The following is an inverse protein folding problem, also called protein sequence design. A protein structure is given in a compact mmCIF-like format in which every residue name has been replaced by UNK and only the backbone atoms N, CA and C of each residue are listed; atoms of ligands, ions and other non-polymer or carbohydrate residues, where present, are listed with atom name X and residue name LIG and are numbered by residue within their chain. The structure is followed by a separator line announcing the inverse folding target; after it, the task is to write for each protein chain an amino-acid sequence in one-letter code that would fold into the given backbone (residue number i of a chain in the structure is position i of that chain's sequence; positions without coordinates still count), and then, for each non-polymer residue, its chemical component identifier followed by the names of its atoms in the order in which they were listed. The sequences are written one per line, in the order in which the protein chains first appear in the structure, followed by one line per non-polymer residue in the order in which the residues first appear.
data_IF_431467196880
#
_entry.id   IF_431467196880
#
_cell.length_a   1.000
_cell.length_b   1.000
_cell.length_c   1.000
_cell.angle_alpha   90.00
_cell.angle_beta   90.00
_cell.angle_gamma   90.00
#
_symmetry.space_group_name_H-M   'P 1'
#
loop_
_entity.id
_entity.type
_entity.pdbx_description
1 polymer ?
#
# COMPACT_ATOMS: atom_id res chain seq x y z
N UNK A 1 -4.07 3.85 3.74
CA UNK A 1 -2.78 4.75 4.78
C UNK A 1 -3.64 5.26 5.50
N UNK A 2 -3.93 4.35 6.53
CA UNK A 2 -4.97 5.06 7.79
C UNK A 2 -4.08 6.47 8.43
N UNK A 3 -5.39 6.80 8.79
CA UNK A 3 -5.64 8.34 9.36
C UNK A 3 -5.61 8.17 10.33
N UNK A 4 -6.04 7.26 11.36
CA UNK A 4 -6.71 7.48 13.02
C UNK A 4 -6.20 6.11 13.24
N UNK A 5 -6.16 6.12 15.07
CA UNK A 5 -5.63 4.41 15.29
C UNK A 5 -6.65 4.82 16.86
N UNK A 6 -7.11 4.46 17.56
CA UNK A 6 -8.08 4.21 18.79
C UNK A 6 -7.26 2.87 19.47
N UNK A 7 -6.75 2.96 20.88
CA UNK A 7 -6.58 1.91 21.33
C UNK A 7 -6.84 2.16 22.93
N UNK A 8 -8.16 1.03 23.35
CA UNK A 8 -8.35 0.98 24.46
C UNK A 8 -7.81 0.40 25.41
N UNK A 9 -7.20 0.64 26.82
CA UNK A 9 -6.39 -0.42 27.25
C UNK A 9 -6.55 -0.03 28.73
N UNK A 10 -6.97 -1.14 29.78
CA UNK A 10 -7.42 -1.37 31.63
C UNK A 10 -5.66 -1.23 31.97
N UNK A 11 -5.72 -0.60 32.74
CA UNK A 11 -4.60 -0.50 33.88
C UNK A 11 -5.08 -0.37 35.85
N UNK A 12 -4.22 -0.75 36.07
CA UNK A 12 -4.32 -0.77 37.42
C UNK A 12 -4.32 1.17 37.70
N UNK A 13 -4.98 1.44 38.66
CA UNK A 13 -5.78 2.52 39.32
C UNK A 13 -3.98 3.63 39.80
N UNK A 14 -3.65 2.50 40.57
CA UNK A 14 -2.26 3.16 40.99
C UNK A 14 -1.14 3.47 39.70
N UNK A 15 -1.14 2.75 38.31
CA UNK A 15 -0.68 2.93 38.06
C UNK A 15 -1.24 3.73 36.26
N UNK A 16 -2.35 4.64 36.89
CA UNK A 16 -2.91 5.22 35.84
C UNK A 16 -1.73 6.67 35.16
N UNK A 17 -1.09 7.09 36.43
CA UNK A 17 -0.71 8.13 36.10
C UNK A 17 0.69 7.93 34.93
N UNK A 18 1.52 6.77 35.36
CA UNK A 18 3.20 6.72 34.94
C UNK A 18 2.44 5.75 33.48
N UNK A 19 1.62 5.30 32.94
CA UNK A 19 1.12 4.72 31.67
C UNK A 19 1.00 5.83 31.28
N UNK A 20 0.08 6.98 31.62
CA UNK A 20 -0.70 8.30 30.83
C UNK A 20 0.78 8.95 30.17
N UNK A 21 1.70 8.88 31.52
CA UNK A 21 3.23 9.68 30.71
C UNK A 21 4.22 8.70 30.08
N UNK A 22 4.07 7.72 30.05
CA UNK A 22 4.73 6.67 29.06
C UNK A 22 4.30 7.36 27.34
N UNK A 23 3.06 7.04 27.72
CA UNK A 23 2.30 7.49 26.00
C UNK A 23 2.53 8.65 26.00
N UNK A 24 2.00 9.69 26.21
CA UNK A 24 2.55 11.52 25.94
C UNK A 24 3.57 11.33 25.73
N UNK A 25 4.99 10.52 26.03
CA UNK A 25 5.97 10.77 25.84
C UNK A 25 6.53 10.14 24.68
N UNK A 26 6.32 9.21 24.40
CA UNK A 26 6.09 8.12 23.06
C UNK A 26 5.49 8.88 21.73
N UNK A 27 4.48 9.56 22.19
CA UNK A 27 3.32 10.96 21.49
C UNK A 27 4.91 12.09 21.15
N UNK A 28 5.47 12.69 21.79
CA UNK A 28 6.25 13.48 21.48
C UNK A 28 7.38 13.00 20.88
N UNK A 29 8.15 11.90 20.94
CA UNK A 29 9.38 11.46 19.77
C UNK A 29 8.55 10.89 18.65
N UNK A 30 7.41 10.30 18.78
CA UNK A 30 6.77 9.98 17.22
C UNK A 30 6.30 11.01 16.45
N UNK A 31 6.15 12.45 17.32
CA UNK A 31 6.01 13.26 16.76
C UNK A 31 7.29 14.51 16.43
N UNK A 32 8.07 14.26 16.53
CA UNK A 32 9.39 14.76 16.36
C UNK A 32 9.76 14.03 14.90
N UNK A 33 9.55 12.48 15.18
CA UNK A 33 9.88 11.47 14.46
C UNK A 33 9.29 11.78 12.58
N UNK A 34 7.94 12.51 12.89
CA UNK A 34 7.15 12.65 11.83
C UNK A 34 6.91 14.35 11.43
N UNK A 35 7.93 15.13 12.09
CA UNK A 35 6.94 16.51 12.45
C UNK A 35 7.08 17.01 10.65
N UNK A 36 8.10 16.45 9.45
CA UNK A 36 7.98 16.88 8.70
C UNK A 36 6.84 16.10 7.59
N UNK A 37 6.70 14.69 7.38
CA UNK A 37 5.44 14.36 6.81
C UNK A 37 4.23 14.64 7.46
N UNK A 38 3.87 14.44 8.82
CA UNK A 38 2.77 14.26 9.74
C UNK A 38 2.48 16.06 10.55
N UNK A 39 3.39 17.13 10.01
CA UNK A 39 3.18 17.75 11.22
C UNK A 39 1.88 17.83 11.96
N UNK A 40 0.90 17.74 11.49
CA UNK A 40 -0.39 18.00 12.57
C UNK A 40 -0.59 16.69 13.28
N UNK A 41 0.24 15.63 13.28
CA UNK A 41 -0.17 14.33 14.13
C UNK A 41 -0.29 14.34 15.58
N UNK A 42 -1.59 13.67 15.71
CA UNK A 42 -1.97 14.28 17.41
C UNK A 42 -2.53 13.19 17.92
N UNK A 43 -1.94 12.78 19.34
CA UNK A 43 -2.25 11.73 20.33
C UNK A 43 -3.30 12.27 21.77
N UNK A 44 -4.30 11.80 21.98
CA UNK A 44 -5.09 12.53 22.96
C UNK A 44 -5.53 10.89 23.84
N UNK A 45 -4.70 11.58 25.59
CA UNK A 45 -5.64 10.41 25.98
C UNK A 45 -6.65 10.98 27.45
N UNK A 46 -7.57 9.68 27.26
CA UNK A 46 -8.47 10.11 28.18
C UNK A 46 -8.10 8.92 28.57
N UNK A 47 -9.13 9.39 30.26
CA UNK A 47 -8.56 8.56 31.08
C UNK A 47 -10.65 8.43 31.28
N UNK A 48 -11.05 7.04 31.64
CA UNK A 48 -12.29 7.11 32.25
C UNK A 48 -12.06 6.06 33.99
N UNK A 49 -12.60 6.09 34.55
CA UNK A 49 -12.57 5.49 36.03
C UNK A 49 -13.78 4.37 36.03
N UNK A 50 -13.44 3.40 36.57
CA UNK A 50 -14.81 2.32 36.68
C UNK A 50 -14.71 1.16 35.23
N UNK A 51 -14.37 0.23 35.33
CA UNK A 51 -14.42 -0.22 33.47
C UNK A 51 -15.00 -1.72 33.90
N UNK A 52 -16.25 -1.52 33.24
CA UNK A 52 -16.86 -3.17 33.61
C UNK A 52 -16.93 -3.76 32.11
N UNK A 53 -15.98 -3.37 31.28
CA UNK A 53 -15.38 -4.41 30.33
C UNK A 53 -14.63 -5.60 30.12
N UNK A 54 -15.06 -6.58 29.80
CA UNK A 54 -13.57 -7.34 29.66
C UNK A 54 -12.47 -7.23 28.87
N UNK A 55 -11.32 -7.81 29.16
CA UNK A 55 -9.52 -6.74 28.42
C UNK A 55 -9.58 -8.49 27.78
N UNK A 56 -8.34 -8.09 26.80
CA UNK A 56 -7.57 -9.28 26.27
C UNK A 56 -6.54 -9.31 27.58
N UNK A 57 -6.06 -10.55 27.69
CA UNK A 57 -5.39 -11.19 28.77
C UNK A 57 -4.04 -10.53 28.49
N UNK A 58 -3.40 -10.43 29.36
CA UNK A 58 -2.15 -9.66 29.58
C UNK A 58 -0.82 -10.14 28.49
N UNK A 59 -1.06 -12.00 28.11
CA UNK A 59 0.00 -12.33 27.43
C UNK A 59 -0.70 -12.70 26.06
N UNK A 60 -2.17 -12.10 26.34
CA UNK A 60 -2.22 -12.08 24.59
C UNK A 60 -2.40 -10.87 23.95
N UNK A 61 -2.42 -9.43 25.01
CA UNK A 61 -2.00 -8.01 24.64
C UNK A 61 -0.34 -7.86 23.84
N UNK A 62 0.46 -8.82 24.34
CA UNK A 62 2.08 -8.46 24.72
C UNK A 62 2.00 -9.35 23.34
N UNK A 63 1.36 -10.64 23.01
CA UNK A 63 1.57 -11.19 21.64
C UNK A 63 0.94 -10.38 21.06
N UNK A 64 -0.10 -9.97 20.70
CA UNK A 64 -0.32 -8.95 19.44
C UNK A 64 0.51 -7.87 19.50
N UNK A 65 1.14 -7.21 20.36
CA UNK A 65 2.07 -6.00 20.22
C UNK A 65 3.32 -6.35 19.95
N UNK A 66 3.67 -7.52 19.73
CA UNK A 66 5.13 -7.99 19.35
C UNK A 66 4.48 -8.74 18.05
N UNK A 67 4.07 -8.98 17.59
CA UNK A 67 3.59 -9.79 16.51
C UNK A 67 3.11 -8.53 15.58
N UNK A 68 2.59 -7.38 16.03
CA UNK A 68 2.76 -5.92 15.50
C UNK A 68 3.96 -5.33 14.92
N UNK A 69 4.99 -5.15 16.14
CA UNK A 69 6.15 -4.86 15.36
C UNK A 69 7.45 -5.72 15.29
N UNK A 70 7.12 -7.43 14.97
CA UNK A 70 7.81 -7.84 14.19
C UNK A 70 7.24 -8.23 12.50
N UNK A 71 5.94 -7.71 12.80
CA UNK A 71 5.34 -7.72 11.54
C UNK A 71 5.98 -6.97 9.83
N UNK A 72 6.84 -7.06 9.22
CA UNK A 72 7.50 -5.42 7.97
C UNK A 72 5.56 -4.52 7.33
N UNK A 73 6.28 -3.57 7.85
CA UNK A 73 5.76 -2.29 7.46
C UNK A 73 5.95 -1.21 6.51
N UNK A 74 5.53 -0.87 5.59
CA UNK A 74 6.15 0.31 4.73
C UNK A 74 6.90 -0.52 3.02
N UNK A 75 7.92 0.65 2.42
CA UNK A 75 8.45 -0.42 1.16
C UNK A 75 9.77 -1.08 1.96
N UNK A 76 9.27 -2.02 1.31
CA UNK A 76 10.42 -3.49 1.13
C UNK A 76 11.33 -3.79 0.28
N UNK A 77 10.86 -2.88 -0.94
CA UNK A 77 11.88 -3.07 -2.03
C UNK A 77 11.85 -1.96 -3.36
N UNK A 78 12.94 -1.29 -3.68
CA UNK A 78 12.94 -0.29 -4.74
C UNK A 78 13.35 -1.52 -5.90
N UNK A 79 12.49 -0.71 -6.71
CA UNK A 79 12.90 -0.99 -8.50
C UNK A 79 14.43 -1.77 -8.76
N UNK A 80 14.89 -2.40 -9.12
CA UNK A 80 16.04 -2.35 -10.09
C UNK A 80 15.90 -2.28 -11.49
N UNK A 81 14.89 -1.90 -11.98
CA UNK A 81 15.10 -1.28 -12.91
C UNK A 81 14.32 -0.24 -13.80
N UNK A 82 14.01 0.58 -12.49
CA UNK A 82 13.44 1.88 -12.76
C UNK A 82 13.76 2.46 -11.28
N UNK A 83 14.57 3.67 -11.48
CA UNK A 83 14.62 4.66 -10.52
C UNK A 83 13.49 5.23 -9.79
N UNK A 84 13.81 5.23 -8.45
CA UNK A 84 12.67 5.75 -7.82
C UNK A 84 10.97 5.42 -7.42
N UNK A 85 11.03 3.78 -8.24
CA UNK A 85 9.96 3.04 -8.60
C UNK A 85 9.87 2.31 -6.80
N UNK A 86 8.78 2.29 -6.25
CA UNK A 86 8.72 1.37 -5.60
C UNK A 86 8.27 -0.16 -5.55
N UNK A 87 9.16 -1.44 -5.44
CA UNK A 87 8.60 -2.25 -6.31
C UNK A 87 7.92 -3.17 -5.74
N UNK A 88 8.38 -3.12 -4.08
CA UNK A 88 7.26 -4.10 -3.09
C UNK A 88 7.10 -2.86 -2.17
N UNK A 89 5.93 -3.46 -1.54
CA UNK A 89 5.23 -2.72 -0.50
C UNK A 89 4.06 -3.45 0.66
N UNK A 90 3.94 -3.03 1.37
CA UNK A 90 2.72 -3.21 2.48
C UNK A 90 2.24 -2.28 3.30
N UNK A 91 1.18 -2.41 3.70
CA UNK A 91 0.95 -1.47 4.57
C UNK A 91 -0.24 -1.65 5.54
N UNK A 92 0.14 -1.68 7.16
CA UNK A 92 -1.17 -2.01 8.03
C UNK A 92 -2.32 -1.28 7.83
N UNK A 93 -3.32 -1.61 6.96
CA UNK A 93 -4.30 -0.65 7.04
C UNK A 93 -5.64 -0.96 8.10
N UNK A 94 -6.02 -2.13 9.04
CA UNK A 94 -7.12 -1.96 9.63
C UNK A 94 -5.92 -2.92 10.99
N UNK A 95 -6.68 -2.50 11.71
CA UNK A 95 -6.23 -3.24 13.30
C UNK A 95 -7.73 -3.74 13.79
N UNK A 96 -8.77 -4.58 13.98
CA UNK A 96 -9.63 -4.62 14.46
C UNK A 96 -9.55 -5.49 15.96
N UNK A 97 -10.46 -5.59 17.23
CA UNK A 97 -10.50 -6.46 18.09
C UNK A 97 -11.87 -6.85 17.93
N UNK A 98 -12.51 -8.02 17.32
CA UNK A 98 -13.99 -8.58 18.07
C UNK A 98 -13.69 -10.01 18.76
N UNK A 99 -14.53 -10.62 19.22
CA UNK A 99 -15.45 -11.81 20.10
C UNK A 99 -14.02 -13.04 19.40
N UNK A 100 -13.72 -12.54 17.85
CA UNK A 100 -12.64 -14.02 17.53
C UNK A 100 -11.44 -13.43 17.75
N UNK A 101 -11.30 -12.15 18.29
CA UNK A 101 -9.75 -12.06 18.37
C UNK A 101 -9.17 -10.80 17.76
N UNK A 102 -7.86 -10.60 17.58
CA UNK A 102 -7.64 -9.68 17.14
C UNK A 102 -7.02 -9.92 15.62
N UNK A 103 -7.68 -8.78 14.37
CA UNK A 103 -7.40 -9.01 13.53
C UNK A 103 -6.74 -7.64 12.75
N UNK A 104 -5.37 -8.06 11.92
CA UNK A 104 -4.74 -7.14 11.08
C UNK A 104 -4.81 -7.24 9.84
N UNK A 105 -5.01 -6.47 9.50
CA UNK A 105 -5.29 -6.06 8.01
C UNK A 105 -4.29 -5.54 7.04
N UNK A 106 -3.22 -6.13 6.09
CA UNK A 106 -2.32 -5.56 5.68
C UNK A 106 -3.13 -5.57 3.76
N UNK A 107 -2.93 -4.40 3.20
CA UNK A 107 -2.79 -4.19 1.94
C UNK A 107 -1.02 -4.89 1.20
N UNK A 108 -0.65 -5.90 0.59
CA UNK A 108 0.61 -5.96 -0.10
C UNK A 108 0.52 -5.79 -1.32
N UNK A 109 1.10 -5.17 -1.91
CA UNK A 109 1.69 -5.07 -3.33
C UNK A 109 3.10 -5.12 -4.38
N UNK A 110 3.46 -5.61 -5.11
CA UNK A 110 4.22 -6.12 -5.86
C UNK A 110 4.05 -6.04 -7.34
N UNK A 111 5.10 -5.05 -7.90
CA UNK A 111 5.58 -5.90 -9.47
C UNK A 111 5.99 -6.74 -9.85
N UNK A 112 6.45 -7.38 -8.37
CA UNK A 112 7.09 -8.57 -9.01
C UNK A 112 6.70 -9.83 -8.66
N UNK A 113 6.22 -11.03 -8.99
CA UNK A 113 5.95 -11.95 -8.63
C UNK A 113 6.50 -12.75 -7.92
N UNK A 114 7.96 -13.27 -8.04
CA UNK A 114 8.23 -13.83 -6.88
C UNK A 114 8.75 -12.91 -5.36
N UNK A 115 8.88 -11.52 -5.52
CA UNK A 115 9.27 -10.82 -4.44
C UNK A 115 7.85 -10.45 -3.46
N UNK A 116 6.24 -10.84 -3.86
CA UNK A 116 5.60 -11.06 -3.41
C UNK A 116 5.07 -11.96 -2.44
N UNK A 117 5.76 -13.23 -3.56
CA UNK A 117 5.12 -14.96 -3.02
C UNK A 117 6.26 -14.86 -1.76
N UNK A 118 7.47 -14.34 -1.88
CA UNK A 118 8.64 -13.95 -1.08
C UNK A 118 7.74 -13.34 0.57
N UNK A 119 7.20 -12.20 0.72
CA UNK A 119 6.75 -11.85 1.50
C UNK A 119 5.14 -11.68 2.26
N UNK A 120 4.97 -12.86 1.52
CA UNK A 120 4.00 -13.58 1.77
C UNK A 120 3.90 -14.87 2.69
N UNK A 121 5.50 -15.11 2.76
CA UNK A 121 5.98 -16.61 3.24
C UNK A 121 6.69 -15.92 4.45
N UNK A 122 7.20 -14.38 4.43
CA UNK A 122 7.65 -13.78 5.66
C UNK A 122 6.41 -14.28 6.37
N UNK A 123 5.33 -12.96 6.19
CA UNK A 123 4.16 -12.21 6.97
C UNK A 123 3.49 -14.22 7.60
N UNK A 124 3.77 -15.20 6.85
CA UNK A 124 3.21 -15.98 7.27
C UNK A 124 3.95 -17.44 8.47
N UNK A 125 5.03 -17.33 8.52
CA UNK A 125 5.96 -17.83 9.41
C UNK A 125 6.10 -17.14 10.58
N UNK A 126 6.02 -15.57 10.47
CA UNK A 126 6.31 -14.70 11.52
C UNK A 126 5.10 -14.57 12.21
N UNK A 127 3.63 -14.89 12.13
CA UNK A 127 2.12 -14.81 12.22
C UNK A 127 2.44 -16.64 13.19
N UNK A 128 2.91 -17.48 12.54
CA UNK A 128 2.91 -18.93 13.09
C UNK A 128 3.89 -18.86 14.31
N UNK A 129 4.84 -18.26 13.88
CA UNK A 129 5.83 -17.89 15.27
C UNK A 129 5.48 -17.43 16.25
N UNK A 130 4.56 -16.28 16.47
CA UNK A 130 3.36 -15.49 17.61
C UNK A 130 1.66 -16.58 17.57
N UNK A 131 1.51 -17.77 17.14
CA UNK A 131 0.54 -18.36 17.55
C UNK A 131 -0.87 -17.62 15.90
N UNK A 132 -0.63 -16.94 15.67
CA UNK A 132 -1.40 -16.13 14.15
C UNK A 132 -1.89 -17.10 13.14
N UNK A 133 -2.80 -16.86 12.63
CA UNK A 133 -2.98 -17.43 11.32
C UNK A 133 -2.69 -16.43 10.61
N UNK A 134 -2.52 -16.75 9.07
CA UNK A 134 -2.30 -15.26 8.06
C UNK A 134 -3.29 -16.21 6.97
N UNK A 135 -3.94 -15.08 6.24
CA UNK A 135 -4.71 -15.60 5.15
C UNK A 135 -4.31 -14.96 4.13
N UNK A 136 -4.77 -14.81 3.04
CA UNK A 136 -4.02 -14.03 1.79
C UNK A 136 -5.25 -14.02 1.09
N UNK A 137 -6.33 -12.76 0.40
CA UNK A 137 -7.45 -12.91 -0.82
C UNK A 137 -7.44 -12.03 -1.21
N UNK A 138 -7.93 -12.06 -2.34
CA UNK A 138 -8.05 -10.63 -3.18
C UNK A 138 -6.92 -10.65 -4.09
N UNK A 139 -6.26 -11.74 -4.55
CA UNK A 139 -4.92 -11.85 -5.32
C UNK A 139 -5.05 -11.71 -6.54
N UNK A 140 -4.21 -10.44 -7.24
CA UNK A 140 -4.10 -10.44 -8.72
C UNK A 140 -2.33 -10.82 -9.24
N UNK A 141 -2.34 -11.21 -10.32
CA UNK A 141 -1.04 -11.28 -10.83
C UNK A 141 -0.26 -9.90 -11.02
N UNK A 142 1.10 -9.88 -10.36
CA UNK A 142 2.18 -8.78 -10.91
C UNK A 142 2.02 -8.69 -12.21
N UNK A 143 1.92 -7.47 -12.88
CA UNK A 143 2.54 -6.71 -13.85
C UNK A 143 3.86 -6.40 -13.81
N UNK A 144 4.84 -6.90 -14.18
CA UNK A 144 6.26 -7.15 -14.23
C UNK A 144 6.83 -5.82 -15.49
N UNK A 145 7.77 -5.33 -15.13
CA UNK A 145 8.10 -4.69 -16.45
C UNK A 145 9.17 -5.45 -17.69
N UNK A 146 8.24 -4.90 -18.26
CA UNK A 146 9.31 -5.93 -19.77
C UNK A 146 10.21 -5.16 -20.16
N UNK A 147 11.67 -5.59 -20.22
CA UNK A 147 12.41 -4.78 -20.49
C UNK A 147 12.70 -4.55 -22.30
N UNK A 148 12.31 -5.92 -22.99
CA UNK A 148 11.95 -5.82 -24.34
C UNK A 148 10.22 -5.30 -24.60
N UNK A 149 10.19 -4.31 -24.77
CA UNK A 149 8.57 -4.42 -25.43
C UNK A 149 8.62 -3.40 -26.65
N UNK A 150 8.41 -3.90 -27.62
CA UNK A 150 8.31 -4.18 -29.14
C UNK A 150 7.12 -2.72 -29.31
N UNK A 151 5.90 -2.78 -28.52
CA UNK A 151 4.91 -2.26 -28.30
C UNK A 151 4.99 -0.45 -28.11
N UNK A 152 6.21 -1.05 -26.77
CA UNK A 152 6.35 0.35 -26.17
C UNK A 152 7.47 1.49 -27.38
N UNK A 153 8.10 0.20 -27.98
CA UNK A 153 9.45 1.42 -28.90
C UNK A 153 8.66 1.78 -30.10
N UNK A 154 7.54 1.21 -30.30
CA UNK A 154 6.41 1.69 -31.42
C UNK A 154 5.85 2.73 -30.71
N UNK A 155 5.17 3.09 -29.50
CA UNK A 155 4.30 3.89 -29.17
C UNK A 155 5.44 5.19 -28.77
N UNK A 156 6.12 4.85 -28.42
CA UNK A 156 7.25 6.29 -27.74
C UNK A 156 7.56 6.72 -29.19
N UNK A 157 8.20 6.07 -30.79
CA UNK A 157 8.36 6.81 -31.79
C UNK A 157 7.17 6.92 -32.22
N UNK A 158 5.89 6.77 -31.91
CA UNK A 158 4.76 7.64 -32.55
C UNK A 158 4.17 8.67 -31.80
N UNK A 159 4.30 8.44 -30.53
CA UNK A 159 4.25 9.92 -29.86
C UNK A 159 5.35 10.88 -30.05
N UNK A 160 6.47 11.15 -30.05
CA UNK A 160 7.63 11.45 -30.88
C UNK A 160 7.85 12.31 -31.92
N UNK A 161 6.82 11.54 -33.35
CA UNK A 161 6.60 12.34 -34.32
C UNK A 161 5.39 13.38 -34.31
N UNK A 162 4.20 12.19 -33.50
CA UNK A 162 3.21 13.64 -33.15
C UNK A 162 3.79 14.96 -32.35
N UNK A 163 4.23 15.00 -31.08
CA UNK A 163 3.94 15.88 -30.28
C UNK A 163 5.56 16.09 -29.79
N UNK A 164 6.72 16.23 -31.20
CA UNK A 164 7.83 16.41 -30.87
C UNK A 164 8.94 15.98 -29.47
N UNK A 165 8.17 15.46 -28.42
CA UNK A 165 8.93 15.05 -27.24
C UNK A 165 8.22 13.52 -27.04
N UNK A 166 9.47 12.93 -26.63
CA UNK A 166 9.00 11.69 -25.62
C UNK A 166 8.63 11.58 -24.75
N UNK A 167 7.16 10.46 -24.76
CA UNK A 167 6.31 10.38 -23.82
C UNK A 167 7.37 9.86 -22.23
N UNK A 168 6.87 10.08 -20.84
CA UNK A 168 7.29 9.63 -19.65
C UNK A 168 7.00 8.11 -19.60
N UNK A 169 7.97 7.50 -19.37
CA UNK A 169 7.63 5.56 -19.28
C UNK A 169 7.12 5.49 -17.76
N UNK A 170 6.34 5.51 -17.18
CA UNK A 170 6.34 4.65 -15.84
C UNK A 170 5.81 3.51 -15.57
N UNK A 171 6.16 2.54 -14.42
CA UNK A 171 5.70 1.74 -13.85
C UNK A 171 4.81 1.66 -12.92
N UNK A 172 4.08 1.10 -12.57
CA UNK A 172 3.21 1.35 -11.12
C UNK A 172 3.56 -0.38 -10.67
N UNK A 173 3.39 0.01 -9.39
CA UNK A 173 3.21 -1.53 -8.13
C UNK A 173 1.98 -1.57 -7.71
N UNK A 174 0.72 -0.86 -8.86
CA UNK A 174 -0.90 -1.40 -8.95
C UNK A 174 -1.20 -2.42 -9.35
N UNK A 175 -2.59 -3.10 -8.89
CA UNK A 175 -3.08 -3.65 -9.40
C UNK A 175 -3.66 -3.25 -10.96
N UNK A 176 -3.47 -3.56 -12.00
CA UNK A 176 -4.61 -2.94 -13.07
C UNK A 176 -4.44 -4.18 -14.15
N UNK A 177 -6.33 -3.66 -15.06
CA UNK A 177 -6.34 -4.85 -16.09
C UNK A 177 -4.97 -5.43 -16.97
N UNK A 178 -4.11 -4.83 -16.87
CA UNK A 178 -2.85 -5.11 -18.08
C UNK A 178 -2.30 -6.09 -17.02
N UNK A 179 -1.52 -6.36 -15.81
CA UNK A 179 -1.58 -7.57 -15.01
C UNK A 179 -2.42 -8.88 -15.38
N UNK A 180 -3.64 -8.56 -14.74
CA UNK A 180 -4.64 -9.91 -15.05
C UNK A 180 -4.85 -10.42 -16.88
N UNK A 181 -4.38 -9.52 -17.56
CA UNK A 181 -4.28 -9.89 -19.15
C UNK A 181 -2.99 -10.76 -19.23
N UNK A 182 -1.74 -10.11 -18.98
CA UNK A 182 -0.44 -10.47 -19.00
C UNK A 182 -0.15 -11.82 -18.41
N UNK A 183 -1.12 -12.34 -17.32
CA UNK A 183 -0.71 -13.43 -16.14
C UNK A 183 -1.99 -14.54 -16.82
N UNK A 184 -2.56 -13.89 -17.94
CA UNK A 184 -3.26 -15.15 -18.69
C UNK A 184 -2.95 -15.31 -20.08
N UNK A 185 -2.41 -14.43 -20.56
CA UNK A 185 -1.84 -14.35 -22.30
C UNK A 185 -0.77 -14.90 -21.89
N UNK A 186 0.03 -15.45 -22.04
CA UNK A 186 1.69 -15.62 -22.26
C UNK A 186 2.49 -15.04 -23.48
N UNK A 187 3.02 -14.17 -23.17
CA UNK A 187 3.89 -13.33 -23.96
C UNK A 187 3.16 -12.26 -24.03
N UNK A 188 2.50 -11.84 -23.57
CA UNK A 188 1.14 -10.21 -24.30
C UNK A 188 2.33 -9.41 -23.90
N UNK A 189 2.42 -8.27 -24.34
CA UNK A 189 2.86 -7.03 -24.46
C UNK A 189 2.02 -6.24 -24.37
N UNK A 190 1.67 -5.58 -23.56
CA UNK A 190 0.74 -4.33 -23.18
C UNK A 190 1.30 -3.29 -22.51
N UNK A 191 0.37 -1.96 -22.57
CA UNK A 191 0.90 -0.72 -21.88
C UNK A 191 -0.45 -0.36 -21.62
N UNK A 192 -0.44 0.12 -20.15
CA UNK A 192 -1.30 1.19 -20.18
C UNK A 192 -1.11 2.78 -20.48
N UNK A 193 -2.28 3.21 -21.13
CA UNK A 193 -2.23 4.91 -21.23
C UNK A 193 -3.50 5.40 -20.62
N UNK A 194 -3.77 6.59 -20.50
CA UNK A 194 -5.04 7.27 -20.74
C UNK A 194 -5.20 9.25 -20.35
N UNK A 195 -6.50 9.90 -20.86
CA UNK A 195 -6.02 10.78 -20.85
C UNK A 195 -6.20 11.25 -18.92
N UNK A 196 -5.91 12.83 -19.41
CA UNK A 196 -5.21 12.89 -18.38
C UNK A 196 -6.71 13.24 -16.92
N UNK A 197 -6.21 12.75 -15.74
CA UNK A 197 -7.62 12.38 -14.71
C UNK A 197 -7.47 13.02 -13.12
N UNK A 198 -7.71 14.24 -12.89
CA UNK A 198 -7.40 14.77 -11.25
C UNK A 198 -8.45 14.54 -10.63
N UNK A 199 -8.00 14.84 -9.28
CA UNK A 199 -8.84 14.13 -8.00
C UNK A 199 -9.33 12.31 -8.12
N UNK A 200 -8.78 11.89 -8.44
CA UNK A 200 -8.83 10.13 -9.03
C UNK A 200 -9.34 9.81 -7.40
N UNK A 201 -10.17 8.94 -6.91
CA UNK A 201 -10.72 8.54 -6.46
C UNK A 201 -11.70 9.40 -5.18
N UNK A 202 -11.82 10.49 -5.50
CA UNK A 202 -12.68 11.56 -4.70
C UNK A 202 -13.72 11.64 -5.19
N UNK A 203 -14.98 12.68 -4.56
CA UNK A 203 -16.15 13.29 -5.14
C UNK A 203 -15.99 13.94 -6.22
N UNK A 204 -14.82 14.49 -6.76
CA UNK A 204 -14.05 15.93 -7.48
C UNK A 204 -13.80 15.37 -8.64
N UNK A 205 -13.27 13.94 -8.64
CA UNK A 205 -13.15 13.30 -9.89
C UNK A 205 -13.24 13.85 -11.26
N UNK A 206 -12.50 14.26 -11.78
CA UNK A 206 -12.73 14.73 -13.89
C UNK A 206 -11.53 14.60 -14.66
N UNK A 207 -12.18 14.42 -15.87
CA UNK A 207 -11.47 14.36 -16.85
C UNK A 207 -10.95 15.62 -17.72
N UNK A 208 -9.90 15.87 -18.27
CA UNK A 208 -9.21 16.42 -19.18
C UNK A 208 -10.05 15.50 -20.58
N UNK A 209 -11.10 17.22 -21.48
CA UNK A 209 -11.63 16.69 -22.57
C UNK A 209 -10.93 16.58 -23.85
N UNK A 210 -9.59 17.87 -23.29
CA UNK A 210 -8.38 17.87 -24.51
C UNK A 210 -7.91 17.27 -24.43
N UNK A 211 -7.30 16.19 -23.25
CA UNK A 211 -6.37 15.18 -23.58
C UNK A 211 -7.03 13.94 -23.96
N UNK A 212 -8.36 13.49 -23.36
CA UNK A 212 -9.12 12.55 -24.13
C UNK A 212 -9.20 12.77 -25.63
N UNK A 213 -9.30 14.14 -26.33
CA UNK A 213 -9.35 13.76 -27.47
C UNK A 213 -7.53 14.11 -28.18
N UNK A 214 -6.64 13.93 -27.82
CA UNK A 214 -5.21 13.51 -28.00
C UNK A 214 -4.68 12.40 -27.79
N UNK A 215 -5.49 11.91 -26.52
CA UNK A 215 -5.35 10.26 -26.35
C UNK A 215 -5.92 9.66 -27.51
N UNK A 216 -7.54 9.97 -28.00
CA UNK A 216 -8.10 9.17 -29.37
C UNK A 216 -7.14 9.18 -30.05
N UNK A 217 -6.68 10.50 -30.75
CA UNK A 217 -6.11 10.80 -31.88
C UNK A 217 -4.49 9.89 -31.91
N UNK A 218 -3.92 9.76 -30.64
CA UNK A 218 -2.45 9.16 -30.65
C UNK A 218 -2.79 7.50 -30.45
N UNK A 219 -4.10 7.08 -30.40
CA UNK A 219 -4.48 5.97 -30.55
C UNK A 219 -4.69 5.31 -31.58
N UNK A 220 -5.26 6.05 -32.46
CA UNK A 220 -5.68 6.04 -34.31
C UNK A 220 -4.18 5.98 -34.35
N UNK A 221 -3.18 6.62 -34.53
CA UNK A 221 -2.20 6.46 -34.79
C UNK A 221 -1.22 5.24 -34.44
N UNK A 222 -1.24 4.41 -33.24
CA UNK A 222 -1.00 3.56 -33.06
C UNK A 222 -0.99 2.35 -33.65
N UNK A 223 -2.74 2.38 -34.24
CA UNK A 223 -3.37 1.22 -34.37
C UNK A 223 -3.05 1.29 -36.04
N UNK A 224 -2.86 2.07 -36.46
CA UNK A 224 -2.29 2.12 -37.81
C UNK A 224 -1.06 1.94 -38.41
N UNK A 225 -0.18 1.95 -37.43
CA UNK A 225 1.21 2.25 -38.05
C UNK A 225 1.52 -0.02 -37.61
N UNK A 226 0.85 -0.43 -38.49
CA UNK A 226 1.36 -1.77 -38.32
C UNK A 226 2.29 -1.85 -39.85
#
# INVERSE_FOLDING_TARGET
IPRECMAEIIVAADKTAEVKAAIENAAKEIKEEFATSDADLKCVVDISEGCSTEAVTYEDSTRAVSLIQALPNGIMRMSQDIDNLVETSLNLGVISLDESGICLRFSLRSSVGAALKNLKSQIKFISEAFRANAEFTGEYPAWEYKKDSKLRDDMVRIFEQMYGKKPTIEAIHAGVECGILAGKIEGLDCISMGPDIFDIHTTEEHLSISSTKRMYEYILNVIACK
#
